data_IF_455181992442
#
_entry.id   IF_455181992442
#
_cell.length_a   1.000
_cell.length_b   1.000
_cell.length_c   1.000
_cell.angle_alpha   90.00
_cell.angle_beta   90.00
_cell.angle_gamma   90.00
#
_symmetry.space_group_name_H-M   'P 1'
#
loop_
_entity.id
_entity.type
_entity.pdbx_description
1 polymer ?
#
# COMPACT_ATOMS: atom_id res chain seq x y z
N UNK A 1 0.62 -26.24 -1.07
CA UNK A 1 1.03 -24.39 -1.83
C UNK A 1 0.35 -24.05 -0.87
N UNK A 2 1.05 -23.28 -0.26
CA UNK A 2 0.85 -22.44 0.52
C UNK A 2 -0.22 -20.61 0.83
N UNK A 3 -1.33 -20.74 1.60
CA UNK A 3 -2.20 -20.08 1.73
C UNK A 3 -0.77 -18.64 2.41
N UNK A 4 -0.99 -17.58 1.38
CA UNK A 4 -0.41 -15.97 1.97
C UNK A 4 -1.13 -15.36 2.65
N UNK A 5 -2.66 -15.62 2.17
CA UNK A 5 -3.48 -14.67 3.09
C UNK A 5 -3.56 -14.70 4.63
N UNK A 6 -4.09 -13.57 5.29
CA UNK A 6 -3.81 -13.37 6.72
C UNK A 6 -5.09 -14.37 7.28
N UNK A 7 -5.41 -15.06 8.22
CA UNK A 7 -5.77 -16.12 8.52
C UNK A 7 -7.49 -15.74 8.92
N UNK A 8 -8.37 -16.52 8.41
CA UNK A 8 -9.94 -15.52 8.82
C UNK A 8 -10.45 -15.63 9.82
N UNK A 9 -11.14 -15.29 10.61
CA UNK A 9 -11.74 -15.10 12.13
C UNK A 9 -11.02 -15.08 13.11
N UNK A 10 -9.47 -14.70 13.12
CA UNK A 10 -8.73 -14.74 14.10
C UNK A 10 -8.09 -13.00 14.43
N UNK A 11 -8.39 -12.83 15.27
CA UNK A 11 -8.25 -11.45 15.54
C UNK A 11 -6.56 -11.26 15.35
N UNK A 12 -6.28 -10.12 14.85
CA UNK A 12 -4.87 -9.73 14.99
C UNK A 12 -4.07 -8.21 14.87
N UNK A 13 -3.34 -7.98 14.98
CA UNK A 13 -2.67 -6.51 15.17
C UNK A 13 -2.15 -6.77 13.93
N UNK A 14 -2.50 -5.16 13.06
CA UNK A 14 -2.07 -5.23 11.92
C UNK A 14 -0.65 -4.53 11.87
N UNK A 15 -0.24 -4.00 12.73
CA UNK A 15 1.21 -3.20 12.77
C UNK A 15 2.26 -4.35 12.67
N UNK A 16 1.88 -5.66 13.96
CA UNK A 16 2.88 -6.71 14.69
C UNK A 16 2.97 -7.47 13.59
N UNK A 17 2.08 -7.98 12.30
CA UNK A 17 2.20 -8.58 11.54
C UNK A 17 3.50 -8.69 10.28
N UNK A 18 3.62 -7.22 10.25
CA UNK A 18 5.09 -7.32 9.34
C UNK A 18 5.94 -6.86 10.06
N UNK A 19 6.93 -7.10 9.46
CA UNK A 19 8.41 -6.43 10.48
C UNK A 19 9.29 -5.88 9.51
N UNK A 20 10.28 -4.63 10.19
CA UNK A 20 11.04 -4.29 9.21
C UNK A 20 12.52 -5.13 8.36
N UNK A 21 12.55 -5.39 7.68
CA UNK A 21 13.84 -6.28 7.15
C UNK A 21 14.86 -4.64 6.45
N UNK A 22 16.14 -4.94 6.58
CA UNK A 22 16.71 -4.12 6.55
C UNK A 22 17.23 -3.88 4.89
N UNK A 23 17.08 -2.97 4.61
CA UNK A 23 17.73 -2.31 3.07
C UNK A 23 16.23 -3.06 2.04
N UNK A 24 15.17 -3.20 3.03
CA UNK A 24 13.70 -4.00 2.00
C UNK A 24 12.56 -3.40 2.40
N UNK A 25 11.56 -3.70 1.06
CA UNK A 25 10.86 -3.11 1.06
C UNK A 25 9.95 -4.37 1.17
N UNK A 26 9.39 -5.05 2.33
CA UNK A 26 7.91 -6.22 2.39
C UNK A 26 6.84 -6.05 2.38
N UNK A 27 5.99 -6.80 1.74
CA UNK A 27 4.50 -7.24 1.57
C UNK A 27 3.64 -8.68 1.55
N UNK A 28 3.13 -8.57 2.64
CA UNK A 28 2.31 -9.71 2.74
C UNK A 28 0.89 -9.11 3.09
N UNK A 29 -0.01 -10.20 1.89
CA UNK A 29 -1.34 -10.23 1.77
C UNK A 29 -2.19 -10.63 2.75
N UNK A 30 -3.13 -9.46 3.57
CA UNK A 30 -4.10 -9.64 3.95
C UNK A 30 -5.48 -10.63 3.33
N UNK A 31 -6.22 -9.95 2.18
CA UNK A 31 -7.00 -10.34 1.28
C UNK A 31 -6.67 -10.22 0.02
N UNK A 32 -6.95 -11.28 -0.94
CA UNK A 32 -6.59 -10.82 -2.22
C UNK A 32 -7.79 -11.87 -2.82
N UNK A 33 -8.44 -11.46 -3.24
CA UNK A 33 -9.67 -11.40 -4.46
C UNK A 33 -9.33 -10.82 -6.21
N UNK A 34 -10.19 -11.46 -6.91
CA UNK A 34 -10.07 -10.84 -8.32
C UNK A 34 -10.30 -9.57 -8.58
N UNK A 35 -10.75 -9.17 -7.46
CA UNK A 35 -12.02 -7.54 -7.34
C UNK A 35 -11.42 -6.53 -6.82
N UNK A 36 -10.06 -6.80 -5.95
CA UNK A 36 -9.31 -6.39 -5.19
C UNK A 36 -8.69 -7.12 -3.73
N UNK A 37 -7.68 -6.24 -3.59
CA UNK A 37 -7.28 -6.42 -2.43
C UNK A 37 -6.60 -5.66 -1.61
N UNK A 38 -6.16 -6.25 -0.26
CA UNK A 38 -5.62 -5.57 0.82
C UNK A 38 -4.06 -6.28 1.19
N UNK A 39 -2.81 -5.56 1.24
CA UNK A 39 -1.54 -5.58 1.50
C UNK A 39 -1.11 -4.80 2.50
N UNK A 40 -0.28 -5.17 3.82
CA UNK A 40 0.06 -4.33 4.42
C UNK A 40 1.87 -4.63 4.10
N UNK A 41 2.85 -3.64 4.44
CA UNK A 41 3.49 -3.37 4.02
C UNK A 41 4.63 -2.95 4.69
N UNK A 42 6.09 -2.77 4.53
CA UNK A 42 6.88 -2.12 5.47
C UNK A 42 7.76 -1.41 4.23
N UNK A 43 8.38 -0.79 4.60
CA UNK A 43 9.57 0.11 3.94
C UNK A 43 10.58 0.79 4.85
N UNK A 44 12.09 -0.10 4.98
CA UNK A 44 12.78 0.29 5.56
C UNK A 44 13.49 1.70 5.25
N UNK A 45 14.29 2.46 5.87
CA UNK A 45 14.79 3.86 5.99
C UNK A 45 15.54 3.74 4.31
N UNK A 46 15.40 4.59 3.64
CA UNK A 46 16.19 4.54 2.13
C UNK A 46 15.35 3.81 1.16
N UNK A 47 14.17 2.58 1.49
CA UNK A 47 13.67 2.38 0.64
C UNK A 47 12.72 3.07 -0.28
N UNK A 48 12.60 2.26 -1.72
CA UNK A 48 11.32 2.91 -2.19
C UNK A 48 10.91 2.12 -3.44
N UNK A 49 9.60 2.32 -3.86
CA UNK A 49 9.32 2.01 -4.83
C UNK A 49 9.12 2.26 -6.08
N UNK A 50 9.33 2.20 -7.09
CA UNK A 50 10.03 2.97 -8.59
C UNK A 50 8.80 2.97 -9.08
N UNK A 51 8.73 4.40 -10.09
CA UNK A 51 7.69 4.79 -10.75
C UNK A 51 6.58 3.78 -11.16
N UNK A 52 5.35 4.00 -10.92
CA UNK A 52 4.37 2.71 -11.08
C UNK A 52 3.30 3.22 -11.09
N UNK A 53 2.46 3.09 -12.63
CA UNK A 53 1.12 2.89 -12.97
C UNK A 53 0.20 2.09 -13.20
N UNK A 54 -0.99 2.41 -12.30
CA UNK A 54 -1.76 1.25 -11.96
C UNK A 54 -3.09 2.08 -12.79
N UNK A 55 -4.09 0.41 -13.32
CA UNK A 55 -5.53 1.17 -13.46
C UNK A 55 -6.67 0.90 -12.52
N UNK A 56 -6.27 1.25 -11.13
CA UNK A 56 -6.81 0.86 -10.35
C UNK A 56 -6.50 1.64 -9.15
N UNK A 57 -7.79 2.39 -8.38
CA UNK A 57 -7.11 3.00 -7.68
C UNK A 57 -6.99 2.60 -6.09
N UNK A 58 -6.20 2.92 -5.27
CA UNK A 58 -5.64 2.31 -4.36
C UNK A 58 -5.77 3.60 -2.93
N UNK A 59 -6.11 2.85 -2.09
CA UNK A 59 -6.82 4.08 -0.59
C UNK A 59 -5.00 3.04 0.05
N UNK A 60 -4.08 4.86 0.56
CA UNK A 60 -2.86 3.98 1.16
C UNK A 60 -3.40 4.66 2.80
N UNK A 61 -2.28 4.01 3.63
CA UNK A 61 -2.57 4.73 5.00
C UNK A 61 -1.74 4.19 5.64
N UNK A 62 -1.10 5.06 6.25
CA UNK A 62 0.66 4.75 7.22
C UNK A 62 0.05 4.16 8.66
N UNK A 63 0.67 3.04 8.77
CA UNK A 63 -0.24 2.36 9.90
C UNK A 63 0.97 3.04 11.23
N UNK A 64 2.03 3.47 10.98
CA UNK A 64 3.22 3.37 11.61
C UNK A 64 4.51 4.30 10.74
N UNK A 65 5.16 5.34 11.30
CA UNK A 65 6.32 6.04 10.83
C UNK A 65 5.88 7.28 9.91
N UNK A 66 6.17 7.28 8.57
CA UNK A 66 6.40 8.77 8.02
C UNK A 66 6.49 8.28 6.09
N UNK A 67 5.37 8.01 5.53
CA UNK A 67 5.87 7.93 4.02
C UNK A 67 5.53 8.95 3.25
N UNK A 68 6.35 9.37 1.92
CA UNK A 68 6.37 10.12 0.71
C UNK A 68 5.65 9.30 -0.18
N UNK A 69 4.49 9.97 -0.16
CA UNK A 69 3.93 9.39 -1.85
C UNK A 69 3.97 10.63 -3.28
N UNK A 70 5.04 10.22 -3.76
CA UNK A 70 5.06 11.13 -5.03
C UNK A 70 4.08 11.00 -6.58
N UNK A 71 2.94 11.72 -6.35
CA UNK A 71 2.23 11.24 -7.59
C UNK A 71 1.95 12.44 -8.52
N UNK A 72 1.94 12.40 -9.62
CA UNK A 72 2.66 13.10 -11.11
C UNK A 72 3.30 14.51 -10.01
N UNK A 73 4.30 13.84 -9.71
CA UNK A 73 5.43 14.74 -9.28
C UNK A 73 5.28 15.79 -8.42
N UNK A 74 3.65 15.36 -7.77
CA UNK A 74 3.60 16.38 -6.50
C UNK A 74 3.62 15.02 -5.07
N UNK A 75 4.13 15.91 -4.20
CA UNK A 75 5.03 15.17 -3.11
C UNK A 75 3.96 15.48 -1.88
N UNK A 76 3.54 14.31 -1.38
CA UNK A 76 2.58 13.98 -0.28
C UNK A 76 3.22 13.12 1.40
N UNK A 77 3.91 14.18 2.02
CA UNK A 77 4.07 13.46 3.23
C UNK A 77 2.96 12.98 3.83
N UNK A 78 2.99 11.48 4.31
CA UNK A 78 1.54 11.05 5.43
C UNK A 78 2.33 11.09 6.58
N UNK A 79 1.93 10.79 7.97
CA UNK A 79 2.31 10.18 9.15
C UNK A 79 1.82 9.58 9.35
N UNK A 80 1.83 8.82 10.19
CA UNK A 80 0.79 7.55 11.50
C UNK A 80 -0.38 7.58 11.51
N UNK A 81 -1.17 7.13 10.51
CA UNK A 81 -3.12 7.39 10.80
C UNK A 81 -3.63 8.15 9.73
N UNK A 82 -2.42 8.65 8.64
CA UNK A 82 -3.12 9.35 7.68
C UNK A 82 -3.25 8.23 6.32
N UNK A 83 -3.97 9.14 5.44
CA UNK A 83 -4.59 8.58 4.50
C UNK A 83 -4.16 8.84 3.19
N UNK A 84 -3.95 8.91 1.83
CA UNK A 84 -4.33 9.15 0.57
C UNK A 84 -4.55 8.10 -0.53
N UNK A 85 -5.61 8.58 -1.37
CA UNK A 85 -6.06 7.67 -2.52
C UNK A 85 -5.24 8.15 -3.45
N UNK A 86 -4.58 7.11 -4.21
CA UNK A 86 -3.70 7.38 -5.37
C UNK A 86 -4.45 6.72 -6.39
N UNK A 87 -4.98 7.95 -7.33
CA UNK A 87 -5.81 7.44 -8.24
C UNK A 87 -5.09 6.82 -9.14
N UNK A 88 -6.56 6.19 -10.03
CA UNK A 88 -6.14 5.47 -11.17
C UNK A 88 -5.72 5.80 -12.35
N UNK A 89 -4.62 5.10 -12.59
CA UNK A 89 -3.55 6.09 -13.77
C UNK A 89 -3.28 7.04 -13.85
N UNK A 90 -2.35 6.99 -12.07
CA UNK A 90 -2.06 8.37 -12.00
C UNK A 90 -0.50 7.98 -11.64
N UNK A 91 0.85 8.29 -12.31
CA UNK A 91 2.08 7.89 -11.74
C UNK A 91 2.18 8.08 -10.55
N UNK A 92 3.01 7.29 -10.47
CA UNK A 92 3.38 7.71 -8.38
C UNK A 92 4.87 6.91 -8.36
N UNK A 93 5.36 7.37 -6.80
CA UNK A 93 6.68 6.76 -6.35
C UNK A 93 6.13 6.71 -4.99
N UNK A 94 6.55 5.55 -4.27
CA UNK A 94 6.46 5.60 -2.84
C UNK A 94 7.86 5.44 -1.96
N UNK A 95 8.32 6.44 -1.05
CA UNK A 95 9.54 6.49 -0.92
C UNK A 95 9.32 6.84 0.87
N UNK A 96 10.45 5.84 1.60
CA UNK A 96 10.54 5.59 3.03
C UNK A 96 11.54 6.82 3.63
N UNK A 97 11.84 7.95 3.21
CA UNK A 97 12.66 8.62 3.82
C UNK A 97 12.99 8.35 5.40
N UNK A 98 12.38 7.70 6.45
CA UNK A 98 11.87 7.50 7.58
C UNK A 98 11.12 6.05 7.41
N UNK A 99 11.59 4.91 7.77
CA UNK A 99 11.06 3.89 7.52
C UNK A 99 9.71 3.84 8.10
N UNK A 100 8.53 3.09 7.72
CA UNK A 100 7.30 3.26 8.08
C UNK A 100 6.03 1.73 7.68
N UNK A 101 5.63 1.53 7.98
CA UNK A 101 4.40 0.37 7.41
C UNK A 101 3.16 0.83 7.24
N UNK A 102 2.43 0.63 6.40
CA UNK A 102 1.85 0.86 5.82
C UNK A 102 0.23 -0.20 5.28
N UNK A 103 -0.91 -0.02 5.09
CA UNK A 103 -1.96 -0.83 4.54
C UNK A 103 -2.07 -0.27 3.04
N UNK A 104 -2.31 -0.92 1.76
CA UNK A 104 -3.06 -0.08 0.97
C UNK A 104 -3.99 -1.48 0.13
N UNK A 105 -5.18 -0.85 -0.20
CA UNK A 105 -6.15 -1.59 -0.61
C UNK A 105 -6.63 -1.06 -1.99
N UNK A 106 -6.73 -2.22 -2.68
CA UNK A 106 -6.63 -1.66 -4.22
C UNK A 106 -8.27 -2.17 -5.00
N UNK A 107 -8.53 -1.30 -5.12
CA UNK A 107 -10.10 -1.79 -5.28
C UNK A 107 -10.33 -2.16 -7.37
N UNK A 108 -10.42 -3.35 -7.70
CA UNK A 108 -10.11 -3.90 -9.38
C UNK A 108 -11.28 -3.65 -9.69
N UNK A 109 -12.71 -3.52 -9.25
CA UNK A 109 -14.09 -3.47 -10.08
C UNK A 109 -14.57 -2.87 -9.60
N UNK A 110 -15.79 -2.30 -10.58
CA UNK A 110 -16.39 -1.13 -10.46
C UNK A 110 -16.07 0.30 -10.72
N UNK A 111 -15.06 0.23 -11.75
CA UNK A 111 -14.67 1.46 -12.57
C UNK A 111 -15.75 1.48 -13.80
N UNK A 112 -16.78 2.47 -14.46
CA UNK A 112 -17.66 2.10 -15.30
C UNK A 112 -16.66 2.95 -16.23
N UNK A 113 -16.81 2.23 -17.68
CA UNK A 113 -16.93 2.27 -18.96
C UNK A 113 -17.72 3.34 -19.47
N UNK A 114 -16.99 4.67 -19.26
CA UNK A 114 -17.77 5.92 -19.85
C UNK A 114 -18.53 4.73 -21.18
N UNK A 115 -19.19 4.76 -21.44
CA UNK A 115 -19.98 4.39 -22.41
C UNK A 115 -20.30 5.82 -22.85
N UNK A 116 -19.94 6.44 -23.66
CA UNK A 116 -20.52 7.58 -23.85
C UNK A 116 -20.43 8.37 -25.46
#
# INVERSE_FOLDING_TARGET
>A
MKNTEQEKGKIFIVVEIIEYVPKSVVMKTIIKKSTGNITVSSFDTGEALTEKTSPFDTFFHVIEGQAEIVIVNLSHQLVTGQSIIIPAHSRHIIRANVRFKSISTVIKSGYDEVSV
#
